data_IF_634278966912
#
_entry.id   IF_634278966912
#
_cell.length_a   1.000
_cell.length_b   1.000
_cell.length_c   1.000
_cell.angle_alpha   90.00
_cell.angle_beta   90.00
_cell.angle_gamma   90.00
#
_symmetry.space_group_name_H-M   'P 1'
#
loop_
_entity.id
_entity.type
_entity.pdbx_description
1 polymer ?
#
# COMPACT_ATOMS: atom_id res chain seq x y z
N UNK A 1 -4.30 7.38 -16.78
CA UNK A 1 -5.38 6.84 -17.01
C UNK A 1 -5.10 6.06 -18.09
N UNK A 2 -5.89 4.91 -18.42
CA UNK A 2 -5.14 3.93 -19.95
C UNK A 2 -6.15 5.19 -20.54
N UNK A 3 -5.64 5.25 -21.94
CA UNK A 3 -6.02 6.21 -23.05
C UNK A 3 -6.21 5.25 -24.42
N UNK A 4 -5.99 4.35 -24.14
CA UNK A 4 -5.57 2.63 -25.13
C UNK A 4 -6.97 1.29 -24.95
N UNK A 5 -8.03 0.88 -25.65
CA UNK A 5 -8.61 0.05 -25.35
C UNK A 5 -8.59 -0.75 -26.64
N UNK A 6 -8.02 -2.43 -26.16
CA UNK A 6 -8.14 -3.47 -27.13
C UNK A 6 -9.56 -4.27 -26.50
N UNK A 7 -10.23 -4.18 -28.00
CA UNK A 7 -11.58 -5.04 -27.57
C UNK A 7 -12.56 -4.47 -26.37
N UNK A 8 -12.66 -3.14 -26.79
CA UNK A 8 -13.23 -2.10 -25.90
C UNK A 8 -14.69 -2.63 -25.34
N UNK A 9 -14.49 -2.59 -23.68
CA UNK A 9 -13.74 -1.78 -22.94
C UNK A 9 -12.36 -2.44 -22.38
N UNK A 10 -12.04 -3.88 -22.94
CA UNK A 10 -10.56 -4.14 -22.19
C UNK A 10 -9.39 -3.21 -22.43
N UNK A 11 -8.66 -3.00 -21.11
CA UNK A 11 -7.41 -1.99 -21.50
C UNK A 11 -6.14 -2.82 -21.90
N UNK A 12 -5.10 -3.11 -22.84
CA UNK A 12 -4.31 -3.69 -22.63
C UNK A 12 -3.01 -3.41 -21.38
N UNK A 13 -2.22 -4.73 -21.00
CA UNK A 13 -1.04 -4.49 -20.01
C UNK A 13 0.04 -4.16 -20.53
N UNK A 14 0.22 -2.88 -20.41
CA UNK A 14 1.68 -2.58 -21.00
C UNK A 14 3.09 -2.29 -19.93
N UNK A 15 4.34 -1.83 -19.67
CA UNK A 15 5.08 -1.39 -19.11
C UNK A 15 4.78 -0.39 -17.92
N UNK A 16 4.11 0.58 -18.43
CA UNK A 16 3.60 1.87 -17.70
C UNK A 16 2.12 1.89 -16.85
N UNK A 17 1.88 0.73 -17.26
CA UNK A 17 -0.01 0.40 -16.58
C UNK A 17 0.39 0.49 -15.04
N UNK A 18 1.65 0.60 -14.25
CA UNK A 18 1.67 0.98 -12.81
C UNK A 18 0.71 -0.50 -12.45
N UNK A 19 0.52 -1.37 -12.97
CA UNK A 19 -0.73 -2.60 -12.30
C UNK A 19 -0.24 -3.24 -11.57
N UNK A 20 -1.06 -3.75 -10.09
CA UNK A 20 -0.37 -4.00 -9.00
C UNK A 20 -1.17 -5.54 -9.53
N UNK A 21 -0.28 -6.96 -8.92
CA UNK A 21 -0.66 -8.27 -9.03
C UNK A 21 -0.97 -8.93 -7.63
N UNK A 22 -1.37 -8.68 -6.45
CA UNK A 22 -1.64 -8.98 -5.27
C UNK A 22 -2.27 -10.38 -5.45
N UNK A 23 -1.19 -11.29 -4.55
CA UNK A 23 -1.53 -12.57 -4.79
C UNK A 23 -3.26 -12.73 -3.70
N UNK A 24 -4.32 -13.11 -4.89
CA UNK A 24 -5.26 -13.42 -4.29
C UNK A 24 -5.58 -14.72 -3.65
N UNK A 25 -4.88 -15.59 -3.99
CA UNK A 25 -4.20 -16.87 -3.45
C UNK A 25 -3.03 -16.98 -2.26
N UNK A 26 -3.16 -17.47 -1.44
CA UNK A 26 -2.27 -17.34 -0.04
C UNK A 26 -1.06 -18.14 -0.73
N UNK A 27 0.08 -16.97 -0.71
CA UNK A 27 1.57 -17.19 -0.69
C UNK A 27 2.01 -18.29 0.51
N UNK A 28 1.73 -19.66 0.55
CA UNK A 28 2.53 -20.42 1.59
C UNK A 28 4.19 -20.20 1.41
N UNK A 29 3.99 -19.42 2.39
CA UNK A 29 5.95 -19.65 2.08
C UNK A 29 6.27 -20.92 3.61
N UNK A 30 7.96 -21.32 3.55
CA UNK A 30 8.60 -22.19 4.79
C UNK A 30 9.08 -20.85 5.76
N UNK A 31 8.51 -20.57 6.82
CA UNK A 31 8.88 -19.66 7.68
C UNK A 31 9.68 -20.28 8.84
N UNK A 32 10.91 -19.66 9.47
CA UNK A 32 11.64 -19.84 10.47
C UNK A 32 10.57 -19.90 11.75
N UNK A 33 10.79 -20.99 12.50
CA UNK A 33 9.64 -21.44 14.02
C UNK A 33 9.44 -22.47 14.22
N UNK A 34 8.82 -23.02 15.63
CA UNK A 34 8.97 -24.02 15.92
C UNK A 34 7.28 -24.11 15.61
N UNK A 35 7.75 -26.06 14.87
CA UNK A 35 8.57 -26.78 15.09
C UNK A 35 9.43 -26.69 13.62
N UNK A 36 11.06 -27.18 14.19
CA UNK A 36 11.57 -27.16 13.04
C UNK A 36 11.32 -28.26 12.07
N UNK A 37 11.54 -27.95 11.05
CA UNK A 37 12.40 -27.12 10.14
C UNK A 37 11.63 -25.71 10.04
N UNK A 38 10.40 -25.75 9.53
CA UNK A 38 10.20 -24.44 9.18
C UNK A 38 8.20 -24.69 9.24
N UNK A 39 7.78 -23.32 9.25
CA UNK A 39 6.18 -22.94 9.77
C UNK A 39 5.68 -22.98 8.51
N UNK A 40 4.75 -23.76 8.00
CA UNK A 40 4.34 -23.32 6.87
C UNK A 40 3.38 -21.89 7.34
N UNK A 41 3.57 -20.61 6.51
CA UNK A 41 2.91 -19.59 6.82
C UNK A 41 2.59 -18.56 5.53
N UNK A 42 1.54 -18.43 5.29
CA UNK A 42 0.46 -17.26 4.51
C UNK A 42 1.28 -15.82 4.51
N UNK A 43 2.54 -15.51 3.63
CA UNK A 43 2.75 -14.26 3.09
C UNK A 43 2.48 -13.25 1.85
N UNK A 44 2.35 -12.36 2.09
CA UNK A 44 1.98 -11.55 1.12
C UNK A 44 3.21 -11.53 -0.58
N UNK A 45 2.65 -11.87 -1.30
CA UNK A 45 3.44 -11.59 -2.71
C UNK A 45 2.72 -10.29 -3.70
N UNK A 46 3.37 -9.76 -3.76
CA UNK A 46 2.60 -8.43 -5.29
C UNK A 46 4.12 -8.80 -6.05
N UNK A 47 2.98 -8.72 -7.39
CA UNK A 47 3.64 -8.68 -8.60
C UNK A 47 3.40 -7.33 -9.20
N UNK A 48 4.58 -6.53 -9.73
CA UNK A 48 4.76 -5.24 -10.46
C UNK A 48 4.91 -5.29 -11.95
N UNK A 49 4.21 -4.87 -12.73
CA UNK A 49 4.09 -4.70 -14.13
C UNK A 49 5.32 -3.91 -14.74
N UNK A 50 6.17 -3.02 -13.55
CA UNK A 50 7.05 -2.44 -14.55
C UNK A 50 8.24 -2.87 -13.80
N UNK A 51 8.13 -4.16 -13.00
CA UNK A 51 9.45 -4.55 -11.83
C UNK A 51 9.97 -5.79 -13.03
N UNK A 52 11.38 -5.94 -13.54
CA UNK A 52 11.70 -6.93 -14.60
C UNK A 52 10.95 -7.61 -15.66
N UNK A 53 10.03 -6.56 -16.36
CA UNK A 53 9.51 -6.85 -17.35
C UNK A 53 9.93 -7.73 -18.57
N UNK A 54 9.55 -9.03 -18.91
CA UNK A 54 10.17 -10.25 -19.80
C UNK A 54 9.06 -10.36 -21.30
N UNK A 55 9.09 -10.54 -21.76
CA UNK A 55 8.33 -11.24 -23.37
C UNK A 55 7.00 -10.13 -23.20
N UNK A 56 7.76 -8.78 -23.46
CA UNK A 56 7.07 -7.88 -24.21
C UNK A 56 7.37 -7.68 -25.25
N UNK A 57 6.24 -6.81 -26.08
CA UNK A 57 6.69 -6.28 -27.32
C UNK A 57 7.94 -5.91 -27.53
N UNK A 58 8.46 -5.57 -28.41
CA UNK A 58 10.33 -5.13 -28.97
C UNK A 58 9.51 -3.83 -29.74
N UNK A 59 8.82 -4.49 -30.56
CA UNK A 59 8.73 -3.37 -31.91
C UNK A 59 7.23 -2.64 -31.83
N UNK A 60 6.38 -2.81 -30.99
CA UNK A 60 5.21 -2.18 -30.79
C UNK A 60 5.26 -1.81 -29.84
N UNK A 61 4.03 -0.07 -29.34
CA UNK A 61 4.48 -0.22 -28.32
C UNK A 61 2.67 0.71 -27.93
N UNK A 62 2.13 0.86 -27.31
CA UNK A 62 0.78 1.76 -26.98
C UNK A 62 1.37 2.84 -25.75
N UNK A 63 0.67 4.29 -25.99
CA UNK A 63 1.50 4.99 -25.20
C UNK A 63 2.70 4.82 -24.99
N UNK A 64 3.73 4.66 -25.42
CA UNK A 64 4.86 5.04 -25.80
C UNK A 64 5.62 3.99 -24.88
N UNK A 65 4.52 2.78 -24.16
CA UNK A 65 4.92 1.64 -23.68
C UNK A 65 4.86 0.55 -24.35
N UNK A 66 6.18 -0.87 -24.41
CA UNK A 66 6.18 -1.86 -24.43
C UNK A 66 5.11 -2.48 -23.75
N UNK A 67 4.28 -3.79 -24.35
CA UNK A 67 3.03 -4.34 -24.43
C UNK A 67 3.16 -5.67 -23.96
N UNK A 68 2.57 -6.02 -22.48
CA UNK A 68 2.50 -7.23 -22.54
C UNK A 68 1.45 -8.29 -23.47
N UNK A 69 2.38 -9.62 -24.04
CA UNK A 69 1.91 -10.43 -24.97
C UNK A 69 1.97 -11.72 -24.35
N UNK A 70 1.56 -12.92 -25.23
CA UNK A 70 1.30 -14.43 -24.31
C UNK A 70 2.68 -14.96 -24.19
N UNK A 71 3.01 -15.05 -23.11
CA UNK A 71 3.97 -15.38 -22.46
C UNK A 71 5.28 -14.46 -21.52
N UNK A 72 4.57 -13.20 -21.35
CA UNK A 72 5.02 -11.86 -20.54
C UNK A 72 4.96 -12.72 -18.87
N UNK A 73 5.86 -11.79 -18.47
CA UNK A 73 6.00 -12.23 -16.70
C UNK A 73 6.93 -10.65 -16.43
N UNK A 74 6.81 -10.58 -15.20
CA UNK A 74 7.08 -9.42 -14.19
C UNK A 74 7.70 -9.81 -13.05
N UNK A 75 8.60 -9.10 -12.04
CA UNK A 75 9.12 -9.54 -11.07
C UNK A 75 7.73 -9.58 -9.68
N UNK A 76 7.93 -9.89 -8.85
CA UNK A 76 6.95 -9.98 -7.34
C UNK A 76 8.33 -9.64 -6.15
N UNK A 77 7.11 -9.35 -5.42
CA UNK A 77 8.13 -9.09 -4.54
C UNK A 77 6.82 -9.33 -2.63
N UNK A 78 7.24 -9.42 -1.61
CA UNK A 78 6.36 -9.71 -0.40
C UNK A 78 6.98 -10.63 0.57
N UNK A 79 7.73 -11.56 0.37
CA UNK A 79 8.06 -13.09 0.97
C UNK A 79 9.33 -13.16 1.36
N UNK A 80 10.57 -11.83 1.58
CA UNK A 80 12.13 -12.17 1.77
C UNK A 80 12.04 -12.74 3.01
N UNK A 81 10.88 -13.01 4.03
CA UNK A 81 11.44 -13.63 5.07
C UNK A 81 11.49 -14.90 5.64
N UNK A 82 10.68 -15.49 4.72
CA UNK A 82 11.00 -16.92 3.98
C UNK A 82 12.41 -16.79 3.24
N UNK A 83 13.00 -15.94 2.83
CA UNK A 83 14.14 -16.75 2.15
C UNK A 83 15.29 -17.47 2.82
N UNK A 84 15.21 -17.36 4.50
CA UNK A 84 16.16 -18.25 5.13
C UNK A 84 15.87 -19.55 5.08
N UNK A 85 14.79 -19.88 4.49
CA UNK A 85 13.97 -21.36 4.89
C UNK A 85 13.42 -21.83 3.61
N UNK A 86 13.88 -21.49 2.51
CA UNK A 86 13.81 -22.12 1.34
C UNK A 86 12.54 -21.38 0.60
N UNK A 87 12.00 -20.24 0.94
CA UNK A 87 11.14 -19.61 0.36
C UNK A 87 10.05 -20.50 0.14
N UNK A 88 8.95 -20.14 -0.76
CA UNK A 88 7.40 -20.47 -1.11
C UNK A 88 7.63 -21.62 -0.69
N UNK A 89 6.17 -22.72 -0.75
CA UNK A 89 6.43 -23.88 -0.57
C UNK A 89 6.26 -24.77 -1.41
N UNK A 90 5.64 -24.15 -2.35
CA UNK A 90 5.65 -25.01 -3.92
C UNK A 90 7.00 -24.43 -4.64
N UNK A 91 7.10 -23.25 -4.64
CA UNK A 91 8.27 -22.20 -5.94
C UNK A 91 9.46 -22.33 -5.08
N UNK A 92 9.71 -22.96 -3.99
CA UNK A 92 11.13 -22.51 -3.24
C UNK A 92 11.78 -21.26 -3.92
N UNK A 93 11.10 -20.44 -3.83
CA UNK A 93 11.05 -19.02 -4.22
C UNK A 93 10.64 -17.88 -3.67
N UNK A 94 11.02 -16.26 -3.27
CA UNK A 94 10.66 -15.42 -2.68
C UNK A 94 10.47 -14.30 -3.65
N UNK A 95 10.98 -14.01 -4.37
CA UNK A 95 10.39 -13.06 -5.36
C UNK A 95 10.65 -13.13 -6.77
N UNK A 96 9.16 -14.72 -6.88
CA UNK A 96 9.52 -15.09 -8.34
C UNK A 96 9.11 -14.37 -9.15
N UNK A 97 8.89 -14.86 -10.43
CA UNK A 97 8.14 -14.34 -11.66
C UNK A 97 6.32 -14.02 -11.34
N UNK A 98 5.96 -12.87 -11.54
CA UNK A 98 4.39 -13.01 -11.79
C UNK A 98 4.68 -12.87 -13.30
N UNK A 99 3.20 -14.14 -13.54
CA UNK A 99 3.58 -14.41 -14.87
C UNK A 99 1.88 -14.76 -15.65
N UNK A 100 1.26 -13.87 -16.35
CA UNK A 100 -0.09 -14.08 -17.29
C UNK A 100 -0.07 -15.74 -16.69
N UNK A 101 -1.86 -15.85 -17.02
CA UNK A 101 -1.84 -17.40 -16.96
C UNK A 101 -3.19 -17.23 -17.97
N UNK A 102 -3.90 -15.76 -18.07
CA UNK A 102 -5.10 -15.69 -18.97
C UNK A 102 -4.76 -15.87 -20.55
N UNK A 103 -5.56 -16.31 -21.48
CA UNK A 103 -5.54 -16.24 -22.94
C UNK A 103 -4.88 -15.07 -23.63
N UNK A 104 -5.40 -14.06 -22.92
CA UNK A 104 -4.78 -12.54 -23.64
C UNK A 104 -6.54 -11.85 -24.71
N UNK A 105 -6.31 -11.09 -25.05
CA UNK A 105 -7.18 -10.76 -26.51
C UNK A 105 -7.38 -12.31 -27.49
N UNK A 106 -8.38 -12.44 -27.48
CA UNK A 106 -8.89 -13.40 -28.86
C UNK A 106 -8.16 -12.90 -30.01
N UNK A 107 -8.60 -12.08 -30.38
CA UNK A 107 -8.46 -11.32 -31.52
C UNK A 107 -7.63 -10.03 -32.04
N UNK A 108 -6.99 -9.39 -31.24
CA UNK A 108 -6.03 -8.88 -31.29
C UNK A 108 -4.85 -9.15 -30.54
N UNK A 109 -3.60 -9.17 -31.47
CA UNK A 109 -2.14 -9.73 -31.52
C UNK A 109 -1.33 -8.46 -31.97
N UNK A 110 -0.30 -8.39 -30.85
CA UNK A 110 1.22 -7.78 -31.40
C UNK A 110 1.95 -8.57 -31.33
N UNK A 111 2.83 -8.14 -32.77
CA UNK A 111 3.99 -9.25 -33.03
C UNK A 111 3.83 -10.87 -32.92
N UNK A 112 2.29 -10.88 -33.42
CA UNK A 112 1.66 -12.68 -33.61
C UNK A 112 1.25 -13.04 -32.37
N UNK A 113 1.44 -12.59 -31.45
CA UNK A 113 0.81 -13.00 -29.76
C UNK A 113 -0.21 -12.27 -29.09
N UNK A 114 -0.89 -12.60 -28.61
CA UNK A 114 -2.51 -12.53 -27.94
C UNK A 114 -1.77 -11.39 -27.12
N UNK A 115 -2.04 -9.81 -27.25
CA UNK A 115 -1.91 -8.70 -26.12
C UNK A 115 -2.71 -9.29 -24.78
N UNK A 116 -1.87 -9.20 -23.91
CA UNK A 116 -2.36 -9.58 -22.04
C UNK A 116 -3.28 -8.11 -21.96
N UNK A 117 -3.99 -8.42 -21.15
CA UNK A 117 -5.30 -7.65 -20.71
C UNK A 117 -5.06 -7.93 -19.17
N UNK A 118 -5.34 -6.47 -18.43
CA UNK A 118 -5.24 -5.64 -17.22
C UNK A 118 -6.32 -6.88 -16.01
N UNK A 119 -7.12 -7.47 -16.70
CA UNK A 119 -7.87 -8.47 -16.10
C UNK A 119 -7.37 -9.91 -16.39
N UNK A 120 -6.58 -10.29 -17.19
CA UNK A 120 -5.75 -11.42 -17.15
C UNK A 120 -5.17 -11.87 -16.03
N UNK A 121 -5.96 -13.24 -15.40
CA UNK A 121 -5.30 -13.76 -14.61
C UNK A 121 -3.81 -14.13 -14.48
N UNK A 122 -3.24 -14.11 -13.37
CA UNK A 122 -1.56 -14.32 -13.45
C UNK A 122 -1.69 -15.27 -11.92
N UNK A 123 -0.03 -16.17 -12.24
CA UNK A 123 0.46 -17.23 -11.03
C UNK A 123 1.93 -15.82 -10.21
N UNK A 124 1.79 -16.03 -9.12
CA UNK A 124 2.72 -15.24 -8.34
C UNK A 124 3.73 -16.06 -7.80
N UNK A 125 4.92 -15.55 -7.17
CA UNK A 125 6.08 -15.96 -6.52
C UNK A 125 6.47 -17.33 -7.49
N UNK A 126 6.46 -17.32 -8.99
CA UNK A 126 6.94 -18.39 -9.71
C UNK A 126 8.55 -19.15 -9.45
N UNK A 127 8.40 -20.30 -9.30
CA UNK A 127 10.04 -20.31 -9.78
C UNK A 127 10.68 -19.85 -11.04
N UNK A 128 11.76 -19.71 -11.10
CA UNK A 128 12.33 -19.39 -11.75
C UNK A 128 12.23 -19.61 -13.41
N UNK A 129 11.34 -20.85 -13.81
CA UNK A 129 11.05 -20.76 -15.35
C UNK A 129 9.53 -20.42 -15.63
N UNK A 130 8.89 -19.37 -14.20
CA UNK A 130 7.65 -19.32 -14.47
C UNK A 130 6.79 -20.64 -13.81
N UNK A 131 7.46 -21.45 -13.43
CA UNK A 131 6.47 -22.61 -13.02
C UNK A 131 7.51 -23.35 -11.33
N UNK A 132 7.19 -24.23 -10.66
CA UNK A 132 5.70 -24.42 -10.62
C UNK A 132 5.28 -22.37 -9.83
N UNK A 133 4.40 -22.21 -9.24
CA UNK A 133 3.44 -21.07 -8.93
C UNK A 133 3.71 -21.47 -7.52
N UNK A 134 3.47 -20.82 -6.80
CA UNK A 134 3.44 -20.26 -5.15
C UNK A 134 1.87 -19.85 -4.52
N UNK A 135 1.48 -18.97 -5.49
CA UNK A 135 -0.05 -18.40 -5.41
C UNK A 135 -0.31 -17.67 -7.08
N UNK A 136 -1.37 -17.11 -7.10
CA UNK A 136 -2.09 -16.46 -7.84
C UNK A 136 -2.91 -15.23 -7.79
N UNK A 137 -3.23 -14.40 -8.67
CA UNK A 137 -3.94 -13.35 -8.46
C UNK A 137 -5.02 -13.27 -9.29
N UNK A 138 -6.13 -13.69 -9.15
CA UNK A 138 -7.12 -14.06 -10.34
C UNK A 138 -8.09 -12.98 -10.64
N UNK A 139 -7.70 -11.79 -10.02
CA UNK A 139 -8.37 -10.61 -10.75
C UNK A 139 -7.38 -9.44 -11.99
N UNK A 140 -6.12 -10.32 -12.13
CA UNK A 140 -5.08 -9.69 -13.06
C UNK A 140 -4.86 -8.39 -11.77
N UNK A 141 -4.52 -7.68 -13.42
CA UNK A 141 -3.59 -5.96 -12.91
C UNK A 141 -4.72 -5.28 -12.56
N UNK A 142 -4.77 -4.17 -11.05
CA UNK A 142 -5.52 -3.40 -10.46
C UNK A 142 -4.84 -1.77 -11.08
N UNK A 143 -5.20 -1.50 -11.39
CA UNK A 143 -4.50 0.42 -11.78
C UNK A 143 -5.76 1.20 -10.86
N UNK A 144 -4.89 1.86 -10.10
CA UNK A 144 -5.43 3.22 -9.41
C UNK A 144 -6.03 2.38 -8.07
N UNK A 145 -5.79 3.59 -6.89
CA UNK A 145 -5.76 3.28 -5.53
C UNK A 145 -5.25 2.35 -5.19
N UNK A 146 -4.09 1.78 -5.09
CA UNK A 146 -2.87 0.92 -4.23
C UNK A 146 -3.78 0.66 -3.17
N UNK A 147 -4.38 -0.39 -2.63
CA UNK A 147 -3.51 -1.28 -1.33
C UNK A 147 -2.07 -1.05 -1.39
N UNK A 148 -1.26 -0.20 -1.69
CA UNK A 148 0.56 -0.47 -1.53
C UNK A 148 0.51 -1.26 -0.02
N UNK A 149 0.94 -2.32 0.40
CA UNK A 149 1.79 -2.22 1.84
C UNK A 149 2.50 -0.99 1.59
N UNK A 150 2.14 0.25 2.45
CA UNK A 150 2.98 1.23 2.99
C UNK A 150 4.46 1.35 2.00
N UNK A 151 4.51 1.83 1.24
CA UNK A 151 5.48 2.06 0.65
C UNK A 151 6.41 3.00 0.86
N UNK A 152 8.03 2.88 1.34
CA UNK A 152 8.91 3.21 1.95
C UNK A 152 9.21 4.72 2.22
N UNK A 153 9.89 5.11 2.76
CA UNK A 153 10.59 6.50 3.43
C UNK A 153 10.89 7.03 2.20
N UNK A 154 11.16 6.62 0.94
CA UNK A 154 11.78 7.64 0.09
C UNK A 154 13.01 8.05 0.15
N UNK A 155 13.81 8.55 -0.46
CA UNK A 155 14.92 9.50 -0.70
C UNK A 155 14.39 10.62 -0.09
N UNK A 156 14.87 11.02 0.79
CA UNK A 156 14.91 12.69 1.30
C UNK A 156 15.63 13.58 0.27
N UNK A 157 16.35 13.00 -0.47
CA UNK A 157 17.20 13.84 -0.40
C UNK A 157 16.62 14.38 -2.76
N UNK A 158 15.57 14.02 -2.45
CA UNK A 158 15.03 13.70 -3.71
C UNK A 158 14.78 15.45 -3.98
N UNK A 159 14.42 16.17 -5.23
CA UNK A 159 14.04 17.48 -5.20
C UNK A 159 12.72 17.62 -5.40
N UNK A 160 12.12 15.88 -5.13
CA UNK A 160 10.45 15.64 -5.39
C UNK A 160 9.76 16.65 -6.79
N UNK A 161 10.53 16.98 -8.50
CA UNK A 161 10.07 17.75 -8.85
C UNK A 161 8.58 17.40 -10.01
N UNK A 162 8.25 16.03 -9.88
CA UNK A 162 6.78 15.58 -9.99
C UNK A 162 5.91 14.91 -8.93
N UNK A 163 6.31 15.56 -7.81
CA UNK A 163 5.30 15.03 -6.57
C UNK A 163 4.06 15.27 -6.84
N UNK A 164 2.90 14.01 -6.47
CA UNK A 164 1.65 14.58 -6.97
C UNK A 164 1.28 14.53 -5.42
N UNK A 165 0.17 15.87 -5.73
CA UNK A 165 -0.58 16.10 -4.28
C UNK A 165 -2.26 15.53 -4.56
N UNK A 166 -2.99 14.86 -3.72
CA UNK A 166 -4.06 14.34 -4.20
C UNK A 166 -5.36 15.50 -4.59
N UNK A 167 -5.35 15.90 -6.09
CA UNK A 167 -6.10 16.78 -6.75
C UNK A 167 -7.83 16.29 -6.64
N UNK A 168 -7.78 14.76 -7.00
CA UNK A 168 -8.86 14.16 -7.20
C UNK A 168 -10.20 14.25 -6.52
N UNK A 169 -9.57 14.14 -5.07
CA UNK A 169 -10.65 14.14 -3.72
C UNK A 169 -10.81 15.52 -2.88
N UNK A 170 -11.99 15.90 -3.39
CA UNK A 170 -12.45 17.33 -2.36
C UNK A 170 -12.25 17.26 -0.65
N UNK A 171 -11.79 18.32 -0.05
CA UNK A 171 -11.90 18.12 1.38
C UNK A 171 -12.84 17.31 2.04
N UNK A 172 -13.92 17.69 1.46
CA UNK A 172 -15.39 17.38 1.99
C UNK A 172 -15.61 16.25 2.00
N UNK A 173 -14.91 15.41 0.57
CA UNK A 173 -15.00 13.84 0.47
C UNK A 173 -13.99 12.97 1.56
N UNK A 174 -12.84 14.08 1.82
CA UNK A 174 -11.63 13.46 2.89
C UNK A 174 -12.12 13.26 3.72
N UNK A 175 -12.70 14.42 4.58
CA UNK A 175 -13.46 14.08 5.77
C UNK A 175 -14.78 13.20 6.14
N UNK A 176 -15.24 13.18 4.98
CA UNK A 176 -16.58 11.51 4.81
C UNK A 176 -15.88 10.13 4.88
N UNK A 177 -14.14 10.39 4.41
CA UNK A 177 -13.39 8.83 4.56
C UNK A 177 -13.05 9.11 5.89
N UNK A 178 -12.63 9.73 6.77
CA UNK A 178 -11.65 9.58 7.61
C UNK A 178 -13.38 9.38 8.47
N UNK A 179 -14.57 9.63 8.57
CA UNK A 179 -15.40 9.46 9.20
C UNK A 179 -15.73 7.75 9.26
N UNK A 180 -15.82 7.72 7.98
CA UNK A 180 -16.23 6.12 7.79
C UNK A 180 -14.86 5.05 8.30
N UNK A 181 -13.56 6.00 8.08
CA UNK A 181 -12.47 4.99 8.76
C UNK A 181 -12.01 5.29 10.54
N UNK A 182 -12.65 6.30 11.10
CA UNK A 182 -13.15 6.11 12.52
C UNK A 182 -14.08 5.27 12.61
N UNK A 183 -15.31 5.33 12.33
CA UNK A 183 -16.54 4.25 12.28
C UNK A 183 -16.23 3.25 12.14
N UNK A 184 -15.72 2.48 10.72
CA UNK A 184 -15.45 1.06 10.39
C UNK A 184 -14.44 0.54 11.53
N UNK A 185 -13.01 1.56 12.35
CA UNK A 185 -12.40 0.75 13.17
C UNK A 185 -12.91 0.76 14.53
N UNK A 186 -13.11 1.59 14.97
CA UNK A 186 -13.88 1.54 16.35
C UNK A 186 -14.77 0.27 16.60
N UNK A 187 -15.96 -0.11 15.12
CA UNK A 187 -17.05 -0.80 14.99
C UNK A 187 -16.14 -2.19 14.75
N UNK A 188 -15.02 -2.01 14.49
CA UNK A 188 -14.27 -3.60 14.03
C UNK A 188 -13.44 -3.70 15.38
N UNK A 189 -12.91 -2.49 16.17
CA UNK A 189 -12.27 -3.05 17.28
C UNK A 189 -13.47 -3.26 18.71
N UNK A 190 -14.78 -2.87 18.17
CA UNK A 190 -15.63 -3.36 19.53
C UNK A 190 -16.18 -5.04 19.19
N UNK A 191 -16.12 -5.03 17.99
CA UNK A 191 -16.00 -6.56 17.56
C UNK A 191 -15.03 -7.60 17.94
N UNK A 192 -14.37 -7.14 17.67
CA UNK A 192 -13.04 -8.22 18.20
C UNK A 192 -12.99 -7.95 19.54
N UNK A 193 -12.82 -6.98 20.33
CA UNK A 193 -13.08 -7.55 21.52
C UNK A 193 -14.25 -8.15 21.93
N UNK A 194 -15.62 -8.17 21.34
CA UNK A 194 -16.22 -9.17 22.29
C UNK A 194 -16.17 -10.81 21.87
N UNK A 195 -15.64 -11.01 20.78
CA UNK A 195 -14.89 -11.99 20.14
C UNK A 195 -13.85 -12.84 21.11
N UNK A 196 -13.15 -11.55 21.23
CA UNK A 196 -12.09 -11.94 22.24
C UNK A 196 -12.46 -13.06 23.67
N UNK A 197 -13.69 -11.49 24.24
CA UNK A 197 -14.67 -12.69 25.56
C UNK A 197 -14.73 -13.53 25.02
N UNK A 198 -15.70 -13.87 24.20
CA UNK A 198 -16.26 -15.21 23.70
C UNK A 198 -15.19 -16.46 24.04
N UNK A 199 -14.08 -15.98 23.02
CA UNK A 199 -13.20 -17.04 23.08
C UNK A 199 -12.57 -17.31 24.07
N UNK A 200 -12.13 -16.61 25.37
CA UNK A 200 -11.86 -16.58 26.81
C UNK A 200 -12.58 -17.45 27.28
N UNK A 201 -14.27 -17.24 27.40
CA UNK A 201 -14.94 -17.79 27.76
C UNK A 201 -15.28 -19.59 27.74
N UNK A 202 -14.85 -19.68 26.63
CA UNK A 202 -14.57 -21.52 25.63
C UNK A 202 -13.04 -21.42 25.93
N UNK A 203 -12.22 -21.37 27.24
CA UNK A 203 -11.19 -21.64 27.03
C UNK A 203 -10.23 -21.57 26.36
N UNK A 204 -10.15 -20.91 24.92
CA UNK A 204 -9.17 -20.79 24.08
C UNK A 204 -8.80 -19.43 24.44
N UNK A 205 -8.38 -18.98 24.89
CA UNK A 205 -7.00 -18.10 25.44
C UNK A 205 -5.96 -17.67 24.25
N UNK A 206 -5.54 -18.76 23.68
CA UNK A 206 -4.50 -17.92 22.78
C UNK A 206 -4.93 -17.41 21.87
N UNK A 207 -6.84 -17.70 21.24
CA UNK A 207 -7.01 -17.14 20.13
C UNK A 207 -7.86 -15.57 20.82
N UNK A 208 -8.29 -15.38 21.75
CA UNK A 208 -8.72 -14.19 22.89
C UNK A 208 -7.64 -13.21 22.89
N UNK A 209 -6.47 -13.93 23.26
CA UNK A 209 -5.19 -12.74 23.13
C UNK A 209 -5.23 -12.19 21.64
N UNK A 210 -4.74 -13.25 20.76
CA UNK A 210 -4.50 -12.24 19.28
C UNK A 210 -6.13 -11.38 19.19
N UNK A 211 -7.24 -11.80 18.83
CA UNK A 211 -8.06 -10.74 18.57
C UNK A 211 -8.04 -9.58 19.45
N UNK A 212 -7.58 -9.57 21.42
CA UNK A 212 -7.75 -8.50 21.90
C UNK A 212 -6.21 -7.65 21.81
N UNK A 213 -5.63 -7.68 20.86
CA UNK A 213 -4.05 -7.66 20.21
C UNK A 213 -4.77 -6.71 19.00
N UNK A 214 -5.45 -7.40 18.34
CA UNK A 214 -5.71 -6.74 16.89
C UNK A 214 -7.41 -5.48 17.52
N UNK A 215 -7.51 -5.69 18.26
CA UNK A 215 -9.21 -4.64 19.06
C UNK A 215 -8.07 -3.85 19.51
N UNK A 216 -7.28 -3.91 20.79
CA UNK A 216 -6.53 -2.77 20.28
C UNK A 216 -5.46 -1.79 19.64
N UNK A 217 -5.47 -2.60 18.70
CA UNK A 217 -4.68 -1.92 17.38
C UNK A 217 -6.06 -1.03 16.21
N UNK A 218 -6.80 -1.56 16.41
CA UNK A 218 -8.12 -0.68 15.90
C UNK A 218 -8.52 0.19 16.83
N UNK A 219 -8.78 0.24 18.27
CA UNK A 219 -8.83 1.42 18.81
C UNK A 219 -8.01 2.59 18.47
N UNK A 220 -6.33 2.12 18.86
CA UNK A 220 -5.26 3.01 18.62
C UNK A 220 -5.75 3.70 17.35
N UNK A 221 -5.98 3.17 16.30
CA UNK A 221 -6.14 3.89 14.90
C UNK A 221 -7.29 4.49 15.41
N UNK A 222 -8.39 4.14 15.44
CA UNK A 222 -9.28 4.90 15.46
C UNK A 222 -9.58 6.57 16.16
N UNK A 223 -8.38 5.91 17.34
CA UNK A 223 -8.43 7.45 18.12
C UNK A 223 -7.33 8.23 17.32
N UNK A 224 -6.68 7.77 16.70
CA UNK A 224 -5.49 8.44 16.18
C UNK A 224 -6.44 9.46 15.25
N UNK A 225 -7.32 8.55 14.21
CA UNK A 225 -8.11 9.26 12.76
C UNK A 225 -8.91 9.93 13.42
N UNK A 226 -9.60 9.84 15.02
CA UNK A 226 -10.48 10.96 15.82
C UNK A 226 -9.73 12.05 15.70
N UNK A 227 -8.44 12.06 16.31
CA UNK A 227 -7.59 13.26 17.21
C UNK A 227 -7.54 14.19 15.53
N UNK A 228 -7.08 13.36 14.50
CA UNK A 228 -6.75 14.00 13.23
C UNK A 228 -8.01 14.95 13.17
N UNK A 229 -9.09 14.26 13.21
CA UNK A 229 -10.49 14.89 12.76
C UNK A 229 -10.61 16.39 13.95
N UNK A 230 -10.13 16.40 14.93
CA UNK A 230 -10.10 16.77 16.22
C UNK A 230 -9.31 17.84 15.45
N UNK A 231 -8.05 17.91 15.48
CA UNK A 231 -7.06 18.88 14.68
C UNK A 231 -7.72 19.85 13.80
N UNK A 232 -8.00 19.26 12.83
CA UNK A 232 -9.01 19.18 11.72
C UNK A 232 -9.88 20.16 11.71
N UNK A 233 -10.64 20.45 12.88
CA UNK A 233 -11.78 21.21 13.49
C UNK A 233 -11.38 22.10 14.36
N UNK A 234 -10.35 22.20 15.48
CA UNK A 234 -9.82 23.37 15.76
C UNK A 234 -9.00 24.26 15.36
N UNK A 235 -8.49 23.97 14.20
CA UNK A 235 -7.86 24.81 13.58
C UNK A 235 -8.03 25.22 12.08
N UNK A 236 -9.58 25.25 12.16
CA UNK A 236 -9.98 25.24 10.58
C UNK A 236 -9.80 25.00 9.33
N UNK A 237 -9.29 24.08 9.33
CA UNK A 237 -8.70 22.97 8.55
C UNK A 237 -9.26 23.47 7.29
N UNK A 238 -8.31 23.76 6.02
CA UNK A 238 -8.77 23.65 4.62
C UNK A 238 -8.68 22.66 4.15
N UNK A 239 -7.55 21.43 4.38
CA UNK A 239 -7.71 20.24 4.14
C UNK A 239 -7.18 19.56 5.37
N UNK A 240 -7.78 18.26 4.93
CA UNK A 240 -7.26 16.96 5.64
C UNK A 240 -7.52 15.71 5.42
N UNK A 241 -6.75 14.93 5.86
CA UNK A 241 -6.34 13.46 5.09
C UNK A 241 -6.05 13.66 3.73
N UNK A 242 -4.95 14.16 2.71
CA UNK A 242 -4.90 14.35 1.85
C UNK A 242 -3.43 13.39 1.45
N UNK A 243 -3.39 12.90 0.16
CA UNK A 243 -2.31 11.70 0.20
C UNK A 243 -0.95 12.75 -0.98
N UNK A 244 0.20 12.49 -0.56
CA UNK A 244 1.13 12.64 -1.42
C UNK A 244 1.97 11.48 -2.18
N UNK A 245 2.18 11.48 -3.37
CA UNK A 245 3.06 10.36 -3.73
C UNK A 245 3.98 11.42 -4.68
N UNK A 246 5.23 10.68 -4.65
CA UNK A 246 6.52 11.31 -5.52
C UNK A 246 6.74 9.92 -6.42
N UNK A 247 6.66 10.08 -7.96
CA UNK A 247 6.90 8.77 -8.81
C UNK A 247 8.26 9.23 -9.02
N UNK A 248 9.23 10.02 -8.57
CA UNK A 248 10.44 9.98 -8.75
C UNK A 248 11.85 9.11 -7.80
N UNK A 249 10.98 9.25 -6.76
CA UNK A 249 11.58 8.19 -5.41
C UNK A 249 10.53 7.59 -4.71
N UNK A 250 9.50 7.22 -5.13
CA UNK A 250 8.53 6.61 -4.72
C UNK A 250 7.99 6.86 -3.46
N UNK A 251 8.51 8.12 -2.61
CA UNK A 251 8.14 8.22 -1.50
C UNK A 251 5.90 8.75 -1.13
N UNK A 252 5.69 8.18 -0.09
CA UNK A 252 4.26 8.27 -0.07
C UNK A 252 3.72 8.65 1.11
N UNK A 253 2.78 9.11 1.57
CA UNK A 253 2.72 9.64 2.26
C UNK A 253 0.90 10.52 2.40
N UNK A 254 0.57 10.89 3.49
CA UNK A 254 -0.66 11.92 3.82
C UNK A 254 -0.38 13.06 4.85
N UNK A 255 -0.67 13.96 4.08
CA UNK A 255 -0.81 15.66 5.07
C UNK A 255 -2.37 15.44 5.60
N UNK A 256 -1.73 15.06 7.26
CA UNK A 256 -3.01 14.64 8.40
C UNK A 256 -3.82 16.37 8.26
N UNK A 257 -3.37 17.43 8.72
CA UNK A 257 -4.28 18.38 8.25
C UNK A 257 -3.66 20.07 7.80
N UNK A 258 -3.79 20.57 7.25
CA UNK A 258 -3.81 21.89 6.32
C UNK A 258 -4.58 23.23 7.11
N UNK A 259 -4.37 23.69 7.80
CA UNK A 259 -4.56 24.64 8.78
C UNK A 259 -5.72 25.85 7.80
N UNK A 260 -6.25 26.47 8.58
CA UNK A 260 -6.87 27.95 7.61
C UNK A 260 -5.73 29.06 7.77
N UNK A 261 -4.60 29.20 8.20
CA UNK A 261 -3.73 29.84 7.97
C UNK A 261 -2.56 29.44 7.36
N UNK A 262 -2.87 28.06 7.01
CA UNK A 262 -1.68 27.37 6.25
C UNK A 262 -0.67 26.78 6.85
N UNK A 263 -0.61 26.36 7.92
CA UNK A 263 0.46 25.91 8.86
C UNK A 263 0.02 24.04 8.25
N UNK A 264 0.92 23.57 7.90
CA UNK A 264 0.62 21.67 7.53
C UNK A 264 1.14 20.89 9.27
N UNK A 265 0.39 20.32 9.39
CA UNK A 265 0.41 19.66 10.56
C UNK A 265 0.24 18.03 10.35
N UNK A 266 1.55 17.07 11.19
CA UNK A 266 1.35 15.87 10.91
C UNK A 266 0.72 15.40 12.91
N UNK A 267 -0.42 14.82 13.01
CA UNK A 267 -1.50 14.63 13.97
C UNK A 267 -0.45 13.22 14.63
N UNK A 268 -0.05 13.55 15.80
CA UNK A 268 -0.18 11.95 16.54
C UNK A 268 -0.10 12.15 18.02
N UNK A 269 -1.09 10.42 18.52
CA UNK A 269 -1.29 10.11 19.76
C UNK A 269 -0.63 9.29 20.22
N UNK A 270 0.41 9.16 19.63
CA UNK A 270 1.99 7.96 20.63
C UNK A 270 2.72 8.89 19.88
N UNK A 271 3.87 7.88 20.55
CA UNK A 271 5.67 8.37 20.34
C UNK A 271 5.44 9.00 18.69
N UNK A 272 6.11 10.16 18.50
CA UNK A 272 6.42 10.49 16.91
C UNK A 272 7.64 9.88 16.38
N UNK A 273 7.88 9.80 14.97
CA UNK A 273 9.02 9.24 14.70
C UNK A 273 9.59 10.47 13.34
N UNK A 274 11.10 10.54 14.00
CA UNK A 274 11.31 11.31 13.26
C UNK A 274 11.48 11.77 11.85
N UNK A 275 11.35 10.25 11.30
CA UNK A 275 11.38 10.17 9.86
C UNK A 275 10.14 10.89 9.16
N UNK A 276 9.46 10.06 9.57
CA UNK A 276 7.52 10.78 9.51
C UNK A 276 7.41 11.67 9.05
N UNK A 277 8.36 12.74 10.60
CA UNK A 277 8.46 14.53 10.23
C UNK A 277 8.82 15.07 9.19
N UNK A 278 10.20 14.73 8.89
CA UNK A 278 11.15 14.39 7.47
C UNK A 278 10.57 14.39 6.53
N UNK A 279 9.73 13.61 6.48
CA UNK A 279 8.94 13.24 5.26
C UNK A 279 7.73 14.18 4.78
N UNK A 280 6.97 14.00 6.08
CA UNK A 280 6.12 15.65 5.53
C UNK A 280 6.55 16.89 5.28
N UNK A 281 8.00 17.10 5.94
CA UNK A 281 8.59 18.18 5.82
C UNK A 281 9.14 18.43 4.27
N UNK A 282 9.87 17.47 3.70
CA UNK A 282 10.31 17.33 2.44
C UNK A 282 9.38 17.42 1.65
N UNK A 283 8.16 16.81 1.76
CA UNK A 283 6.74 17.02 0.76
C UNK A 283 6.07 18.31 0.50
N UNK A 284 6.30 18.58 2.33
CA UNK A 284 4.94 20.09 2.56
C UNK A 284 6.14 21.71 1.50
N UNK A 285 7.32 21.02 1.57
CA UNK A 285 8.25 22.05 0.97
C UNK A 285 8.01 22.13 -0.86
N UNK A 286 7.61 21.35 -1.47
CA UNK A 286 7.31 21.58 -2.97
C UNK A 286 5.69 21.88 -2.40
N UNK A 287 4.90 21.12 -2.25
CA UNK A 287 3.61 21.00 -2.08
C UNK A 287 2.81 22.85 -1.73
N UNK A 288 3.67 23.31 -0.65
CA UNK A 288 3.22 24.56 0.17
C UNK A 288 4.35 24.99 0.07
N UNK A 289 5.24 25.72 -0.72
CA UNK A 289 7.05 26.19 -0.30
C UNK A 289 6.54 27.50 0.33
N UNK A 290 7.19 27.62 2.02
CA UNK A 290 7.32 28.00 3.03
C UNK A 290 6.51 28.04 4.39
N UNK A 291 5.43 27.25 4.07
CA UNK A 291 4.40 26.30 5.17
C UNK A 291 5.38 25.91 6.68
N UNK A 292 5.34 26.27 7.33
CA UNK A 292 5.63 25.60 8.34
C UNK A 292 5.11 24.16 8.77
N UNK A 293 5.34 23.39 9.15
CA UNK A 293 5.09 21.91 9.30
C UNK A 293 5.38 21.66 10.79
N UNK A 294 4.33 21.21 11.57
CA UNK A 294 4.17 21.38 13.28
C UNK A 294 3.58 20.34 13.26
N UNK A 295 3.92 19.24 14.64
CA UNK A 295 3.73 18.43 15.30
C UNK A 295 2.29 18.71 16.29
N UNK A 296 1.40 17.92 15.97
CA UNK A 296 -0.11 18.46 16.73
C UNK A 296 -0.08 16.82 17.46
N UNK A 297 0.03 17.40 18.85
CA UNK A 297 -0.48 16.36 19.94
C UNK A 297 -1.52 16.35 21.05
N UNK A 298 -1.99 15.62 21.72
CA UNK A 298 -3.02 15.75 22.41
C UNK A 298 -2.54 16.19 23.80
N UNK A 299 -2.93 17.34 24.63
CA UNK A 299 -2.79 18.15 25.60
C UNK A 299 -2.38 17.10 26.69
N UNK A 300 -1.24 17.65 27.21
CA UNK A 300 -0.11 16.80 28.04
C UNK A 300 0.57 15.75 27.73
N UNK A 301 0.58 15.47 26.55
CA UNK A 301 1.26 14.51 26.24
C UNK A 301 3.02 14.35 25.99
N UNK A 302 3.49 14.01 26.90
CA UNK A 302 4.87 14.38 27.00
C UNK A 302 5.40 13.66 25.69
N UNK A 303 6.58 14.16 24.99
CA UNK A 303 7.16 13.82 23.98
C UNK A 303 8.77 13.85 24.10
N UNK A 304 9.51 12.32 24.26
CA UNK A 304 10.41 12.12 24.82
C UNK A 304 11.86 11.85 23.95
N UNK A 305 11.95 13.43 22.58
CA UNK A 305 12.63 13.09 22.17
C UNK A 305 13.21 14.46 21.64
N UNK A 306 14.07 14.72 20.57
CA UNK A 306 15.10 15.45 20.35
C UNK A 306 14.47 16.36 19.37
N UNK A 307 12.91 17.00 19.53
CA UNK A 307 11.90 17.73 18.89
C UNK A 307 11.79 19.43 19.17
N UNK A 308 12.36 20.20 17.95
CA UNK A 308 12.08 21.41 18.16
C UNK A 308 10.78 21.77 18.81
N UNK A 309 10.49 22.17 20.02
CA UNK A 309 9.50 23.05 21.17
C UNK A 309 8.45 23.67 20.22
N UNK A 310 9.39 24.83 19.45
CA UNK A 310 8.72 25.58 18.63
C UNK A 310 7.52 24.68 17.15
N UNK A 311 7.95 23.43 17.46
CA UNK A 311 7.43 22.76 15.69
C UNK A 311 6.35 21.89 16.77
N UNK A 312 5.95 21.91 18.14
CA UNK A 312 5.11 20.87 18.74
C UNK A 312 3.69 21.90 18.79
N UNK A 313 2.82 21.67 19.31
CA UNK A 313 1.00 22.27 19.09
C UNK A 313 0.57 21.25 19.66
N UNK A 314 -0.04 21.49 21.14
CA UNK A 314 -1.13 20.76 21.99
C UNK A 314 -2.52 20.80 21.51
N UNK A 315 -3.05 19.89 20.98
CA UNK A 315 -4.53 20.46 20.78
C UNK A 315 -5.21 19.45 21.84
#
# INVERSE_FOLDING_TARGET
MPTVAVNSPKTPAHKGSNGVAAATVPNVCKMPGPPAPFVPTPLPNIGRSGEDPKGYTTRVTVEGQPVAISGASFGSQGDVASKGTGGGLISSNTHGPTKFVGPGSMDVKFEGKNVHLLGDPMLNNCGPSGSPANAATMMGLVQGILVVPKQGDGDLNCPHPNLQYDDVATDSTRRQELDQKIQSKGASSERHFADAIVAEGAGNTAVADKLLEVALEHERQSKADAFEKFVGNDTHAKEVSKKFHCPDCLMDGEIDVVTGSGVVKECKTGKPKLKQLEKIASASAVIFPGAPVHLAIPKGMKIGTPWPQSQIQEH
#
